data_IF_801031938236
#
_entry.id   IF_801031938236
#
_cell.length_a   1.000
_cell.length_b   1.000
_cell.length_c   1.000
_cell.angle_alpha   90.00
_cell.angle_beta   90.00
_cell.angle_gamma   90.00
#
_symmetry.space_group_name_H-M   'P 1'
#
loop_
_entity.id
_entity.type
_entity.pdbx_description
1 polymer ?
#
# COMPACT_ATOMS: atom_id res chain seq x y z
N UNK A 1 24.69 -94.61 63.27
CA UNK A 1 24.01 -94.45 62.31
C UNK A 1 24.22 -93.20 61.89
N UNK A 2 24.38 -92.75 60.52
CA UNK A 2 24.98 -93.00 59.51
C UNK A 2 25.57 -92.48 58.68
N UNK A 3 26.69 -93.01 57.85
CA UNK A 3 27.34 -91.57 56.73
C UNK A 3 26.57 -91.21 55.48
N UNK A 4 27.52 -90.44 54.88
CA UNK A 4 27.97 -90.23 53.83
C UNK A 4 28.71 -89.16 53.14
N UNK A 5 30.41 -88.19 53.56
CA UNK A 5 30.63 -88.05 52.21
C UNK A 5 30.51 -87.05 50.75
N UNK A 6 31.56 -86.49 50.07
CA UNK A 6 32.22 -85.25 50.05
C UNK A 6 32.73 -84.33 49.20
N UNK A 7 33.65 -83.31 49.01
CA UNK A 7 34.58 -82.77 47.72
C UNK A 7 34.63 -81.65 48.23
N UNK A 8 36.07 -80.90 48.34
CA UNK A 8 37.07 -80.61 47.58
C UNK A 8 37.43 -79.52 46.92
N UNK A 9 38.76 -78.76 46.64
CA UNK A 9 40.25 -78.39 47.08
C UNK A 9 40.50 -77.35 46.08
N UNK A 10 41.50 -76.51 46.05
CA UNK A 10 42.95 -76.27 46.18
C UNK A 10 43.18 -74.51 45.85
N UNK A 11 44.79 -74.53 45.95
CA UNK A 11 45.34 -72.90 46.26
C UNK A 11 46.00 -72.85 45.09
N UNK A 12 46.87 -71.10 44.60
CA UNK A 12 48.16 -71.15 44.57
C UNK A 12 48.36 -69.05 44.46
N UNK A 13 49.91 -68.56 44.41
CA UNK A 13 50.07 -67.43 44.62
C UNK A 13 50.81 -66.89 43.36
N UNK A 14 50.72 -65.27 43.61
CA UNK A 14 51.69 -64.85 42.55
C UNK A 14 52.75 -63.67 42.97
N UNK A 15 54.00 -63.25 41.92
CA UNK A 15 54.76 -62.37 42.08
C UNK A 15 55.09 -61.60 40.73
N UNK A 16 54.08 -60.37 40.68
CA UNK A 16 54.26 -59.92 39.43
C UNK A 16 53.89 -58.05 39.43
N UNK A 17 54.15 -57.49 40.84
CA UNK A 17 53.27 -56.01 40.73
C UNK A 17 53.97 -54.96 40.75
N UNK A 18 55.73 -54.66 40.17
CA UNK A 18 56.34 -53.45 39.89
C UNK A 18 55.94 -52.72 39.15
N UNK A 19 55.62 -53.31 37.26
CA UNK A 19 55.24 -52.89 36.27
C UNK A 19 53.96 -52.01 36.09
N UNK A 20 53.11 -52.22 36.79
CA UNK A 20 51.78 -51.66 36.64
C UNK A 20 51.62 -50.42 36.97
N UNK A 21 52.16 -49.41 37.89
CA UNK A 21 52.44 -47.97 38.40
C UNK A 21 52.56 -46.99 37.81
N UNK A 22 53.61 -47.20 36.58
CA UNK A 22 53.74 -45.69 35.88
C UNK A 22 52.97 -45.77 34.79
N UNK A 23 51.96 -46.69 34.22
CA UNK A 23 51.21 -46.42 33.19
C UNK A 23 49.93 -45.90 34.06
N UNK A 24 49.64 -46.39 35.19
CA UNK A 24 48.48 -45.77 35.62
C UNK A 24 47.91 -44.26 36.27
N UNK A 25 49.74 -43.57 36.35
CA UNK A 25 49.42 -42.17 36.54
C UNK A 25 49.16 -41.18 35.29
N UNK A 26 49.89 -41.69 34.20
CA UNK A 26 50.43 -40.92 33.24
C UNK A 26 48.69 -41.06 32.68
N UNK A 27 47.62 -41.84 33.06
CA UNK A 27 46.35 -42.48 32.22
C UNK A 27 45.30 -41.17 32.77
N UNK A 28 45.92 -40.74 34.55
CA UNK A 28 45.37 -40.02 35.19
C UNK A 28 45.15 -38.76 35.24
N UNK A 29 46.45 -38.10 34.47
CA UNK A 29 46.77 -37.19 33.91
C UNK A 29 46.10 -36.86 32.77
N UNK A 30 46.31 -37.16 31.80
CA UNK A 30 45.83 -37.27 30.64
C UNK A 30 44.04 -37.23 30.82
N UNK A 31 43.34 -38.19 31.67
CA UNK A 31 42.40 -38.31 31.65
C UNK A 31 41.59 -36.77 32.22
N UNK A 32 42.51 -36.04 33.97
CA UNK A 32 42.31 -34.65 34.22
C UNK A 32 42.23 -33.42 33.40
N UNK A 33 43.12 -33.50 31.95
CA UNK A 33 43.49 -32.83 30.87
C UNK A 33 42.64 -32.70 29.93
N UNK A 34 41.66 -33.96 29.81
CA UNK A 34 40.60 -34.32 28.90
C UNK A 34 39.23 -33.45 29.61
N UNK A 35 39.12 -33.51 30.84
CA UNK A 35 38.43 -33.13 31.62
C UNK A 35 38.12 -31.71 31.62
N UNK A 36 39.51 -30.98 31.86
CA UNK A 36 39.72 -29.61 31.92
C UNK A 36 39.31 -28.51 30.64
N UNK A 37 40.12 -29.64 29.45
CA UNK A 37 39.79 -28.90 28.28
C UNK A 37 37.46 -29.10 27.70
N UNK A 38 36.87 -30.22 27.91
CA UNK A 38 35.71 -30.10 28.01
C UNK A 38 35.10 -29.22 29.24
N UNK A 39 35.93 -28.61 30.39
CA UNK A 39 34.93 -27.75 31.18
C UNK A 39 34.98 -26.36 30.83
N UNK A 40 36.53 -25.44 30.17
CA UNK A 40 36.88 -24.76 29.08
C UNK A 40 36.03 -24.95 27.76
N UNK A 41 35.48 -25.57 27.21
CA UNK A 41 34.46 -25.56 25.82
C UNK A 41 33.06 -25.47 26.01
N UNK A 42 32.94 -26.27 27.79
CA UNK A 42 31.45 -25.49 28.12
C UNK A 42 31.31 -24.26 28.37
N UNK A 43 32.14 -23.55 29.62
CA UNK A 43 32.27 -22.11 29.72
C UNK A 43 32.33 -21.14 28.25
N UNK A 44 33.29 -21.58 27.39
CA UNK A 44 33.22 -20.79 26.25
C UNK A 44 31.89 -20.93 25.36
N UNK A 45 31.22 -21.95 25.59
CA UNK A 45 29.70 -22.13 25.11
C UNK A 45 28.69 -21.65 25.67
N UNK A 46 28.76 -21.51 26.80
CA UNK A 46 27.79 -20.71 28.03
C UNK A 46 28.16 -19.42 27.81
N UNK A 47 29.28 -18.49 27.40
CA UNK A 47 29.60 -17.16 27.22
C UNK A 47 29.05 -16.61 25.79
N UNK A 48 29.16 -17.68 24.77
CA UNK A 48 28.66 -17.33 23.52
C UNK A 48 27.05 -17.20 23.36
N UNK A 49 26.32 -18.17 24.21
CA UNK A 49 25.35 -18.52 24.28
C UNK A 49 24.53 -17.20 25.08
N UNK A 50 25.31 -16.92 26.06
CA UNK A 50 24.72 -15.53 26.59
C UNK A 50 24.91 -14.13 25.79
N UNK A 51 26.53 -14.27 25.23
CA UNK A 51 26.14 -13.57 24.31
C UNK A 51 25.25 -12.93 22.44
N UNK A 52 24.56 -14.01 22.42
CA UNK A 52 24.09 -14.30 21.28
C UNK A 52 22.35 -14.20 22.40
N UNK A 53 22.13 -14.23 23.53
CA UNK A 53 20.56 -14.42 23.98
C UNK A 53 20.77 -12.60 23.87
N UNK A 54 21.97 -12.05 24.53
CA UNK A 54 22.07 -10.80 24.97
C UNK A 54 21.67 -9.83 23.75
N UNK A 55 22.54 -10.41 22.42
CA UNK A 55 22.20 -9.95 21.02
C UNK A 55 20.61 -9.99 20.53
N UNK A 56 20.19 -11.05 20.70
CA UNK A 56 18.32 -11.00 20.44
C UNK A 56 17.79 -10.35 21.46
N UNK A 57 17.91 -10.09 22.52
CA UNK A 57 16.72 -9.12 23.60
C UNK A 57 17.50 -8.02 22.91
N UNK A 58 18.86 -7.44 22.49
CA UNK A 58 18.75 -6.16 21.81
C UNK A 58 17.97 -5.94 20.94
N UNK A 59 18.20 -6.89 20.03
CA UNK A 59 17.35 -6.84 18.70
C UNK A 59 15.99 -6.46 19.01
N UNK A 60 15.26 -7.39 19.76
CA UNK A 60 13.94 -7.48 19.73
C UNK A 60 13.19 -6.17 20.39
N UNK A 61 14.23 -5.58 21.36
CA UNK A 61 13.86 -4.21 21.68
C UNK A 61 14.32 -3.13 20.44
N UNK A 62 14.91 -3.26 20.15
CA UNK A 62 15.25 -2.40 18.75
C UNK A 62 14.31 -2.54 17.51
N UNK A 63 13.57 -3.73 17.73
CA UNK A 63 12.23 -4.22 16.55
C UNK A 63 11.10 -3.53 17.24
N UNK A 64 11.41 -3.67 18.92
CA UNK A 64 10.11 -3.09 19.41
C UNK A 64 10.13 -1.45 19.88
N UNK A 65 10.98 -1.07 19.11
CA UNK A 65 11.30 0.35 19.07
C UNK A 65 10.92 0.97 17.46
N UNK A 66 10.83 0.50 16.40
CA UNK A 66 10.12 0.41 15.46
C UNK A 66 8.65 1.13 15.48
N UNK A 67 8.13 1.97 15.61
CA UNK A 67 6.88 2.15 15.63
C UNK A 67 6.35 2.10 14.39
N UNK A 68 5.49 1.35 13.63
CA UNK A 68 4.70 1.74 12.89
C UNK A 68 4.15 3.38 12.76
N UNK A 69 5.07 3.59 11.82
CA UNK A 69 4.91 5.49 11.69
C UNK A 69 3.55 5.46 10.93
N UNK A 70 2.64 6.19 11.63
CA UNK A 70 0.90 6.06 10.82
C UNK A 70 1.27 6.84 9.64
N UNK A 71 0.62 6.32 8.46
CA UNK A 71 1.00 7.01 7.65
C UNK A 71 0.03 8.78 7.16
N UNK A 72 -0.46 9.03 8.31
CA UNK A 72 -1.00 9.94 8.57
C UNK A 72 -0.21 11.46 8.95
N UNK A 73 0.68 11.03 9.39
CA UNK A 73 2.30 11.80 9.65
C UNK A 73 3.02 11.59 9.23
N UNK A 74 3.27 11.23 7.73
CA UNK A 74 4.45 11.52 6.81
C UNK A 74 4.30 12.54 5.97
N UNK A 75 2.82 13.27 5.69
CA UNK A 75 2.32 14.00 4.71
C UNK A 75 1.69 15.24 5.51
N UNK A 76 0.92 15.86 5.07
CA UNK A 76 -0.42 17.04 5.17
C UNK A 76 -0.43 17.42 4.27
N UNK A 77 -1.99 18.11 3.94
CA UNK A 77 -2.57 18.74 3.41
C UNK A 77 -2.51 19.89 3.57
N UNK A 78 -2.43 20.79 4.70
CA UNK A 78 -2.34 22.19 5.12
C UNK A 78 -1.24 22.80 4.59
N UNK A 79 -1.56 24.00 4.03
CA UNK A 79 -0.63 24.64 3.25
C UNK A 79 0.43 25.53 4.14
N UNK A 80 -0.19 25.51 5.40
CA UNK A 80 0.94 26.92 6.16
C UNK A 80 1.76 25.25 7.26
N UNK A 81 1.61 23.72 6.61
CA UNK A 81 2.37 23.01 7.00
C UNK A 81 4.00 22.96 7.04
N UNK A 82 5.10 22.85 7.54
CA UNK A 82 6.11 22.34 6.72
C UNK A 82 6.33 20.65 6.24
N UNK A 83 5.05 19.86 6.50
CA UNK A 83 4.88 18.55 5.60
C UNK A 83 3.70 18.91 4.42
N UNK A 84 3.02 20.15 4.19
CA UNK A 84 2.26 20.38 3.19
C UNK A 84 2.68 20.49 2.33
N UNK A 85 1.89 20.63 1.02
CA UNK A 85 1.88 20.19 -0.72
C UNK A 85 3.01 20.77 -1.40
N UNK A 86 3.25 22.01 -0.50
CA UNK A 86 4.15 22.80 -1.18
C UNK A 86 5.59 22.15 -0.98
N UNK A 87 5.60 21.21 0.00
CA UNK A 87 7.17 21.05 0.54
C UNK A 87 7.25 19.46 0.68
N UNK A 88 5.81 18.25 0.31
CA UNK A 88 6.10 16.94 0.03
C UNK A 88 6.88 16.43 -0.81
N UNK A 89 7.53 17.20 -1.73
CA UNK A 89 9.55 16.81 -2.75
C UNK A 89 10.25 16.66 -1.58
N UNK A 90 10.11 17.50 -0.99
CA UNK A 90 11.57 17.77 0.32
C UNK A 90 11.31 16.57 1.79
N UNK A 91 10.43 15.93 1.73
CA UNK A 91 10.21 15.28 3.38
C UNK A 91 10.61 13.70 2.86
N UNK A 92 10.52 13.34 1.36
CA UNK A 92 11.56 11.87 1.38
C UNK A 92 12.19 12.07 -0.17
N UNK A 93 13.46 10.81 -0.28
CA UNK A 93 13.79 11.79 -1.30
C UNK A 93 13.16 10.88 -2.58
N UNK A 94 12.18 9.67 -2.43
CA UNK A 94 11.17 8.92 -3.13
C UNK A 94 10.38 10.49 -4.04
N UNK A 95 9.65 11.10 -2.88
CA UNK A 95 8.71 12.12 -3.47
C UNK A 95 9.47 13.18 -4.09
N UNK A 96 10.80 13.25 -4.49
CA UNK A 96 11.24 14.46 -5.46
C UNK A 96 10.48 14.92 -6.27
N UNK A 97 9.67 13.89 -7.11
CA UNK A 97 8.77 14.17 -8.00
C UNK A 97 7.68 15.28 -7.87
N UNK A 98 6.97 15.24 -6.42
CA UNK A 98 5.74 16.25 -6.09
C UNK A 98 6.40 17.47 -6.37
N UNK A 99 7.87 18.24 -6.06
CA UNK A 99 8.38 19.05 -6.09
C UNK A 99 9.21 19.28 -7.62
N UNK A 100 9.44 18.38 -8.33
CA UNK A 100 10.61 19.07 -9.48
C UNK A 100 9.75 18.04 -10.36
N UNK A 101 8.15 17.67 -10.74
CA UNK A 101 7.46 16.89 -11.60
C UNK A 101 7.39 17.92 -12.61
N UNK A 102 7.41 18.41 -13.89
CA UNK A 102 6.87 18.92 -15.18
C UNK A 102 5.17 18.30 -15.38
N UNK A 103 5.03 17.32 -15.56
CA UNK A 103 3.75 16.63 -15.73
C UNK A 103 2.83 16.15 -14.69
N UNK A 104 3.18 17.48 -13.28
CA UNK A 104 2.05 16.87 -11.82
C UNK A 104 0.66 17.02 -12.63
N UNK A 105 -0.02 15.97 -11.50
CA UNK A 105 -1.88 16.52 -11.17
C UNK A 105 -2.21 17.11 -9.84
N UNK A 106 -3.33 18.05 -9.56
CA UNK A 106 -4.25 18.04 -10.81
C UNK A 106 -3.90 19.51 -11.39
N UNK A 107 -4.90 19.31 -12.54
CA UNK A 107 -4.85 20.85 -13.16
C UNK A 107 -6.21 21.50 -13.02
N UNK A 108 -6.31 22.65 -13.89
CA UNK A 108 -7.63 22.96 -14.46
C UNK A 108 -8.11 22.32 -15.55
N UNK A 109 -8.97 22.24 -15.93
CA UNK A 109 -10.18 21.51 -16.68
C UNK A 109 -10.55 22.59 -17.86
N UNK A 110 -11.20 22.55 -18.98
CA UNK A 110 -11.75 23.62 -20.05
C UNK A 110 -12.22 22.93 -21.64
N UNK A 111 -13.09 22.95 -21.39
CA UNK A 111 -13.35 22.40 -23.15
C UNK A 111 -12.94 23.29 -24.04
N UNK A 112 -12.79 24.27 -23.71
CA UNK A 112 -12.35 25.68 -24.19
C UNK A 112 -11.33 25.71 -24.89
N UNK A 113 -9.69 25.23 -23.73
CA UNK A 113 -8.45 25.10 -24.11
C UNK A 113 -7.73 23.78 -24.46
N UNK A 114 -8.87 22.65 -24.84
CA UNK A 114 -8.39 21.79 -24.74
C UNK A 114 -8.71 21.18 -26.37
N UNK A 115 -7.39 20.37 -26.79
CA UNK A 115 -7.56 19.88 -27.77
C UNK A 115 -8.69 18.78 -28.28
N UNK A 116 -9.68 18.95 -28.94
CA UNK A 116 -10.65 18.34 -29.24
C UNK A 116 -10.32 17.09 -30.07
N UNK A 117 -10.64 16.00 -29.66
CA UNK A 117 -10.31 14.47 -30.37
C UNK A 117 -11.15 13.58 -30.57
N UNK A 118 -11.77 13.05 -31.34
CA UNK A 118 -13.02 11.89 -31.62
C UNK A 118 -11.81 10.46 -31.38
N UNK A 119 -10.21 10.79 -31.95
CA UNK A 119 -9.98 9.49 -32.40
C UNK A 119 -9.83 8.31 -30.89
N UNK A 120 -10.13 9.69 -29.74
CA UNK A 120 -10.07 8.31 -28.47
C UNK A 120 -10.83 8.00 -28.00
N UNK A 121 -12.14 7.91 -28.85
CA UNK A 121 -13.17 7.17 -28.87
C UNK A 121 -14.44 6.74 -27.46
N UNK A 122 -15.22 6.43 -26.91
CA UNK A 122 -15.64 6.16 -26.24
C UNK A 122 -15.21 5.64 -25.10
N UNK A 123 -15.07 5.58 -23.54
CA UNK A 123 -14.93 5.05 -22.58
C UNK A 123 -15.23 3.94 -22.48
N UNK A 124 -14.61 2.43 -22.87
CA UNK A 124 -14.83 1.49 -22.64
C UNK A 124 -14.80 0.74 -21.12
N UNK A 125 -15.45 0.15 -20.39
CA UNK A 125 -15.71 -0.06 -19.22
C UNK A 125 -16.17 -1.55 -18.89
N UNK A 126 -15.45 -2.50 -18.55
CA UNK A 126 -16.27 -3.67 -18.36
C UNK A 126 -15.42 -4.46 -16.89
N UNK A 127 -16.26 -3.18 -15.97
CA UNK A 127 -16.04 -3.69 -14.34
C UNK A 127 -17.57 -4.45 -14.37
N UNK A 128 -17.18 -4.83 -12.77
CA UNK A 128 -17.66 -6.51 -12.51
C UNK A 128 -17.54 -6.73 -11.02
N UNK A 129 -18.15 -6.98 -10.62
CA UNK A 129 -18.49 -7.65 -8.94
C UNK A 129 -17.19 -8.50 -8.45
N UNK A 130 -16.92 -7.77 -7.68
CA UNK A 130 -15.38 -8.82 -6.86
C UNK A 130 -15.43 -8.07 -5.78
N UNK A 131 -14.64 -9.07 -4.38
CA UNK A 131 -14.04 -8.63 -3.46
C UNK A 131 -13.88 -7.73 -2.88
N UNK A 132 -13.96 -6.70 -2.28
CA UNK A 132 -13.20 -5.31 -1.99
C UNK A 132 -13.24 -5.63 -0.34
N UNK A 133 -12.44 -4.75 0.20
CA UNK A 133 -11.99 -3.96 1.25
C UNK A 133 -12.55 -2.44 1.08
N UNK A 134 -12.90 -2.14 2.41
CA UNK A 134 -12.69 -0.72 3.12
C UNK A 134 -11.88 -0.47 3.90
N UNK A 135 -10.70 1.05 3.21
CA UNK A 135 -9.67 1.35 4.41
C UNK A 135 -9.34 2.23 4.39
N UNK A 136 -8.93 2.96 5.46
CA UNK A 136 -8.67 4.34 5.64
C UNK A 136 -7.44 4.51 6.11
N UNK A 137 -6.49 5.10 5.40
CA UNK A 137 -4.92 5.18 5.38
C UNK A 137 -4.50 6.44 6.10
N UNK A 138 -5.84 7.46 7.15
CA UNK A 138 -5.70 8.61 7.16
C UNK A 138 -6.18 9.72 6.35
N UNK A 139 -5.70 9.60 5.08
CA UNK A 139 -5.66 11.04 4.06
C UNK A 139 -6.84 10.64 3.33
N UNK A 140 -7.36 9.06 3.22
CA UNK A 140 -8.41 8.86 2.56
C UNK A 140 -8.93 7.67 2.56
N UNK A 141 -10.37 7.66 2.24
CA UNK A 141 -11.29 6.73 2.54
C UNK A 141 -11.21 5.93 0.90
N UNK A 142 -10.78 4.64 1.10
CA UNK A 142 -9.65 3.87 -0.03
C UNK A 142 -11.07 2.55 0.04
N UNK A 143 -12.18 2.37 -1.09
CA UNK A 143 -12.08 0.91 -1.57
C UNK A 143 -11.60 -0.05 -2.39
N UNK A 144 -11.16 -1.25 -2.09
CA UNK A 144 -9.89 -1.65 -2.42
C UNK A 144 -10.11 -2.65 -3.37
N UNK A 145 -10.23 -2.83 -4.53
CA UNK A 145 -10.86 -4.50 -4.66
C UNK A 145 -9.69 -5.50 -4.58
N UNK A 146 -9.71 -6.61 -4.13
CA UNK A 146 -8.63 -7.93 -3.81
C UNK A 146 -8.60 -9.10 -5.03
N UNK A 147 -7.29 -8.86 -5.55
CA UNK A 147 -7.40 -10.29 -6.53
C UNK A 147 -7.43 -9.53 -8.49
N UNK A 148 -7.27 -8.47 -8.41
CA UNK A 148 -7.16 -8.05 -9.98
C UNK A 148 -8.60 -8.29 -10.62
N UNK A 149 -9.93 -8.48 -10.36
CA UNK A 149 -10.90 -9.27 -10.91
C UNK A 149 -12.03 -7.98 -10.95
N UNK A 150 -12.28 -6.84 -10.13
CA UNK A 150 -13.27 -6.00 -10.43
C UNK A 150 -13.44 -5.90 -11.68
N UNK A 151 -12.70 -6.19 -12.97
CA UNK A 151 -12.83 -5.89 -14.18
C UNK A 151 -11.96 -5.01 -14.62
N UNK A 152 -11.82 -4.10 -16.07
CA UNK A 152 -11.27 -2.85 -16.53
C UNK A 152 -11.74 -1.70 -17.21
N UNK A 153 -10.82 -0.82 -17.30
CA UNK A 153 -10.86 -0.12 -18.38
C UNK A 153 -10.15 -0.44 -19.44
N UNK A 154 -10.58 0.30 -21.00
CA UNK A 154 -9.69 -0.03 -22.07
C UNK A 154 -9.76 1.17 -22.50
N UNK A 155 -8.18 1.37 -22.72
CA UNK A 155 -7.52 2.73 -23.51
C UNK A 155 -6.42 2.30 -24.43
N UNK A 156 -6.81 2.43 -25.64
CA UNK A 156 -5.54 2.06 -26.82
C UNK A 156 -5.67 0.57 -27.57
N UNK A 157 -6.75 -0.30 -26.97
CA UNK A 157 -6.71 -1.61 -26.82
C UNK A 157 -6.16 -2.25 -25.75
N UNK A 158 -5.56 -1.89 -25.21
CA UNK A 158 -4.55 -1.95 -23.47
C UNK A 158 -6.02 -2.20 -22.85
N UNK A 159 -6.13 -3.03 -21.76
CA UNK A 159 -6.89 -3.20 -20.20
C UNK A 159 -6.40 -2.54 -19.10
N UNK A 160 -6.79 -1.89 -18.24
CA UNK A 160 -6.22 -1.45 -17.05
C UNK A 160 -7.35 -1.90 -16.52
N UNK A 161 -7.03 -2.88 -15.28
CA UNK A 161 -7.69 -3.46 -14.23
C UNK A 161 -7.70 -2.36 -13.23
N UNK A 162 -9.18 -2.35 -12.79
CA UNK A 162 -9.51 -1.95 -11.45
C UNK A 162 -8.71 -2.10 -10.45
N UNK A 163 -8.53 -1.11 -9.56
CA UNK A 163 -7.82 -1.28 -8.22
C UNK A 163 -8.60 -1.24 -7.39
N UNK A 164 -8.92 0.16 -7.35
CA UNK A 164 -9.35 1.37 -6.04
C UNK A 164 -10.25 2.13 -6.46
N UNK A 165 -11.44 2.55 -5.66
CA UNK A 165 -11.65 3.79 -5.52
C UNK A 165 -10.91 4.64 -3.97
N UNK A 166 -11.03 5.95 -4.26
CA UNK A 166 -10.89 7.28 -3.03
C UNK A 166 -11.43 8.29 -3.51
N UNK A 167 -11.57 8.99 -2.37
CA UNK A 167 -11.89 10.67 -2.47
C UNK A 167 -11.28 11.14 -2.25
N UNK A 168 -11.59 12.67 -2.68
CA UNK A 168 -11.04 13.90 -2.07
C UNK A 168 -11.92 14.81 -1.90
N UNK A 169 -11.97 15.67 -1.16
CA UNK A 169 -12.77 16.74 -0.53
C UNK A 169 -11.38 17.94 -0.51
N UNK A 170 -11.59 19.33 -1.60
CA UNK A 170 -13.01 19.44 -2.41
C UNK A 170 -12.29 18.48 -3.25
N UNK A 171 -13.40 18.85 -4.48
CA UNK A 171 -12.03 18.33 -5.75
C UNK A 171 -11.14 18.96 -6.34
N UNK A 172 -10.00 17.71 -6.66
CA UNK A 172 -8.62 18.18 -7.15
C UNK A 172 -8.58 18.92 -8.20
N UNK A 173 -9.35 18.50 -9.02
CA UNK A 173 -9.66 19.33 -10.40
C UNK A 173 -10.42 20.37 -10.57
N UNK A 174 -10.46 21.21 -11.29
CA UNK A 174 -11.43 22.37 -11.37
C UNK A 174 -11.95 22.01 -12.96
N UNK A 175 -13.17 22.38 -12.79
CA UNK A 175 -13.33 22.51 -14.55
C UNK A 175 -13.96 23.81 -14.73
N UNK A 176 -13.87 24.59 -15.66
CA UNK A 176 -14.15 26.11 -16.41
C UNK A 176 -13.95 27.34 -15.12
N UNK A 177 -12.71 26.94 -14.17
CA UNK A 177 -12.52 27.69 -13.05
C UNK A 177 -13.56 27.47 -11.74
N UNK A 178 -14.55 26.13 -11.86
CA UNK A 178 -15.12 25.87 -10.73
C UNK A 178 -14.39 24.73 -9.63
N UNK A 179 -14.39 24.40 -8.67
CA UNK A 179 -14.01 23.80 -7.26
C UNK A 179 -15.59 23.13 -7.24
N UNK A 180 -15.44 21.99 -7.08
CA UNK A 180 -16.55 21.10 -6.78
C UNK A 180 -16.21 20.40 -5.56
N UNK A 181 -17.30 20.12 -4.88
CA UNK A 181 -17.35 19.62 -3.33
C UNK A 181 -16.80 18.46 -3.36
N UNK A 182 -16.49 17.58 -4.50
CA UNK A 182 -16.45 16.09 -4.12
C UNK A 182 -15.22 15.49 -5.43
N UNK A 183 -14.43 14.83 -5.19
CA UNK A 183 -13.77 14.07 -6.55
C UNK A 183 -13.93 12.52 -6.23
N UNK A 184 -14.27 11.76 -7.23
CA UNK A 184 -13.60 10.56 -7.20
C UNK A 184 -12.33 10.08 -8.27
N UNK A 185 -12.01 9.43 -7.53
CA UNK A 185 -10.67 8.70 -8.43
C UNK A 185 -10.95 7.49 -8.47
N UNK A 186 -10.82 6.65 -9.42
CA UNK A 186 -10.89 4.95 -10.16
C UNK A 186 -9.94 4.84 -10.63
N UNK A 187 -8.77 3.83 -9.79
CA UNK A 187 -7.16 3.79 -10.23
C UNK A 187 -7.41 2.70 -10.98
N UNK A 188 -6.90 2.07 -12.05
CA UNK A 188 -6.56 1.34 -12.73
C UNK A 188 -4.93 0.67 -12.93
N UNK A 189 -4.52 -0.28 -12.56
CA UNK A 189 -3.64 -0.40 -13.12
C UNK A 189 -3.24 -2.02 -14.87
N UNK A 190 -2.28 -1.67 -15.72
CA UNK A 190 -1.82 -2.61 -16.21
C UNK A 190 -1.10 -3.17 -15.79
N UNK A 191 -0.67 -4.70 -15.70
CA UNK A 191 0.41 -5.47 -15.43
C UNK A 191 1.22 -5.70 -16.38
N UNK A 192 1.11 -5.33 -17.62
CA UNK A 192 1.94 -5.84 -18.48
C UNK A 192 3.02 -4.68 -18.35
N UNK A 193 2.00 -3.55 -19.12
CA UNK A 193 3.15 -1.80 -19.35
C UNK A 193 3.48 -1.11 -17.70
N UNK A 194 3.37 -1.86 -16.87
CA UNK A 194 3.19 -1.53 -15.49
C UNK A 194 2.46 0.41 -15.10
N UNK A 195 2.17 0.47 -15.98
CA UNK A 195 1.25 1.81 -16.26
C UNK A 195 -0.18 2.15 -15.19
N UNK A 196 -0.65 3.11 -14.95
CA UNK A 196 -1.37 3.50 -14.26
C UNK A 196 -2.35 4.13 -15.32
N UNK A 197 -4.01 4.17 -15.35
CA UNK A 197 -4.78 5.09 -15.77
C UNK A 197 -6.16 5.23 -14.65
N UNK A 198 -5.95 6.55 -14.35
CA UNK A 198 -6.95 7.18 -13.32
C UNK A 198 -8.29 7.78 -13.82
N UNK A 199 -9.68 7.14 -13.65
CA UNK A 199 -11.00 8.38 -14.03
C UNK A 199 -11.33 8.47 -13.41
N UNK A 200 -11.46 10.37 -13.40
CA UNK A 200 -11.55 10.73 -12.38
C UNK A 200 -13.39 11.64 -12.76
N UNK A 201 -14.21 11.62 -11.68
CA UNK A 201 -15.53 12.23 -11.24
C UNK A 201 -15.88 12.96 -10.56
N UNK A 202 -16.22 14.74 -11.22
CA UNK A 202 -16.60 15.15 -10.29
C UNK A 202 -18.42 15.30 -9.44
N UNK A 203 -18.24 15.93 -8.63
CA UNK A 203 -19.64 15.87 -7.88
C UNK A 203 -19.97 17.06 -7.60
N UNK A 204 -21.27 17.17 -7.85
CA UNK A 204 -21.92 19.15 -6.98
C UNK A 204 -22.91 18.57 -5.73
N UNK A 205 -23.18 19.14 -4.96
CA UNK A 205 -24.41 19.10 -3.97
C UNK A 205 -25.56 19.16 -4.60
N UNK A 206 -26.37 17.31 -4.00
CA UNK A 206 -27.35 17.17 -4.81
C UNK A 206 -28.20 16.09 -3.97
N UNK A 207 -28.68 15.06 -5.21
CA UNK A 207 -29.96 13.52 -4.72
C UNK A 207 -28.16 12.85 -4.32
N UNK A 208 -28.41 11.70 -2.86
CA UNK A 208 -27.38 11.21 -2.73
C UNK A 208 -26.89 9.91 -3.48
N UNK A 209 -25.79 9.84 -3.61
CA UNK A 209 -24.69 9.11 -4.31
C UNK A 209 -24.44 7.71 -3.85
N UNK A 210 -25.16 6.98 -4.99
CA UNK A 210 -25.24 5.40 -4.99
C UNK A 210 -24.38 4.60 -4.16
N UNK A 211 -23.24 4.51 -4.14
CA UNK A 211 -22.08 3.72 -3.95
C UNK A 211 -21.65 4.36 -2.83
N UNK A 212 -21.24 6.06 -2.23
CA UNK A 212 -21.39 5.68 -0.94
C UNK A 212 -22.43 5.88 -0.31
N UNK A 213 -23.61 5.45 -0.66
CA UNK A 213 -24.60 5.22 0.08
C UNK A 213 -24.91 3.42 0.29
N UNK A 214 -23.87 2.62 -0.37
CA UNK A 214 -23.90 1.39 0.01
C UNK A 214 -22.64 1.29 1.04
N UNK A 215 -21.91 2.06 1.40
CA UNK A 215 -20.52 2.14 2.48
C UNK A 215 -20.68 3.15 3.77
N UNK A 216 -21.96 3.69 3.81
CA UNK A 216 -22.10 4.79 4.51
C UNK A 216 -21.95 4.34 5.72
N UNK A 217 -22.06 3.24 5.92
CA UNK A 217 -22.54 2.20 7.33
C UNK A 217 -20.79 2.44 7.92
N UNK A 218 -20.02 1.53 6.81
CA UNK A 218 -18.92 0.93 7.43
C UNK A 218 -17.77 2.28 7.80
N UNK A 219 -18.18 3.41 6.55
CA UNK A 219 -16.95 4.81 7.19
C UNK A 219 -16.91 5.06 8.19
N UNK A 220 -18.46 4.98 8.89
CA UNK A 220 -18.43 5.53 10.70
C UNK A 220 -18.57 4.71 11.40
N UNK A 221 -18.00 3.54 11.09
CA UNK A 221 -17.27 2.31 12.68
C UNK A 221 -15.55 2.29 11.61
N UNK A 222 -15.55 2.87 10.60
CA UNK A 222 -14.06 2.77 10.69
C UNK A 222 -13.13 3.61 11.51
N UNK A 223 -12.10 2.86 11.86
CA UNK A 223 -10.96 4.16 12.47
C UNK A 223 -10.42 4.97 11.50
N UNK A 224 -10.34 6.11 12.57
CA UNK A 224 -9.87 7.25 11.68
C UNK A 224 -7.95 7.17 10.63
N UNK A 225 -7.35 6.06 11.37
CA UNK A 225 -6.31 5.64 11.01
C UNK A 225 -6.19 4.10 11.03
N UNK A 226 -5.53 3.10 9.98
CA UNK A 226 -5.18 2.26 9.70
C UNK A 226 -6.52 1.32 10.38
N UNK A 227 -7.79 1.76 9.79
CA UNK A 227 -9.30 0.99 9.97
C UNK A 227 -8.91 0.16 8.22
N UNK A 228 -9.70 -1.16 8.61
CA UNK A 228 -10.32 -1.67 7.36
C UNK A 228 -10.93 -2.81 7.88
N UNK A 229 -11.86 -2.96 6.96
CA UNK A 229 -13.33 -3.29 6.66
C UNK A 229 -13.63 -4.13 5.40
N UNK A 230 -13.95 -5.73 5.73
CA UNK A 230 -14.63 -6.61 4.81
C UNK A 230 -15.71 -6.06 4.08
N UNK A 231 -16.27 -5.72 2.61
CA UNK A 231 -16.99 -5.23 2.04
C UNK A 231 -17.67 -6.29 2.07
N UNK A 232 -16.84 -7.31 1.89
CA UNK A 232 -17.49 -8.47 0.77
C UNK A 232 -17.46 -8.34 -0.56
N UNK A 233 -18.64 -8.74 -1.44
CA UNK A 233 -18.44 -8.48 -2.57
C UNK A 233 -19.88 -7.14 -3.34
N UNK A 234 -18.62 -6.25 -3.63
CA UNK A 234 -18.34 -4.46 -4.11
C UNK A 234 -18.73 -4.55 -5.70
N UNK A 235 -19.81 -4.33 -6.37
CA UNK A 235 -20.33 -3.98 -7.53
C UNK A 235 -19.23 -2.35 -8.05
N UNK A 236 -18.77 -2.56 -9.06
CA UNK A 236 -18.02 -0.94 -9.03
C UNK A 236 -18.84 -0.09 -9.91
N UNK A 237 -19.90 -0.74 -10.49
CA UNK A 237 -20.84 0.17 -11.46
C UNK A 237 -22.16 0.77 -11.14
N UNK A 238 -22.27 0.91 -9.60
CA UNK A 238 -23.14 1.47 -8.25
C UNK A 238 -23.02 3.02 -8.70
N UNK A 239 -21.12 3.02 -8.17
CA UNK A 239 -20.56 4.32 -9.33
C UNK A 239 -21.34 4.85 -10.40
N UNK A 240 -21.94 5.58 -10.59
CA UNK A 240 -22.71 6.02 -11.44
C UNK A 240 -21.85 6.75 -12.21
N UNK A 241 -20.91 6.63 -13.69
CA UNK A 241 -20.38 7.19 -14.34
C UNK A 241 -21.17 7.84 -15.68
N UNK A 242 -21.91 8.93 -15.00
CA UNK A 242 -22.80 9.00 -16.41
C UNK A 242 -22.38 9.78 -17.53
N UNK A 243 -22.61 10.24 -19.04
CA UNK A 243 -21.95 10.90 -19.76
C UNK A 243 -21.02 10.10 -20.77
N UNK A 244 -20.59 10.91 -21.68
CA UNK A 244 -19.26 9.93 -22.72
C UNK A 244 -18.41 11.18 -22.88
N UNK A 245 -18.66 12.20 -22.19
CA UNK A 245 -17.45 13.52 -22.72
C UNK A 245 -16.68 13.14 -21.33
N UNK A 246 -15.55 13.58 -21.65
CA UNK A 246 -13.88 13.75 -21.18
C UNK A 246 -13.02 14.83 -21.47
N UNK A 247 -11.69 14.88 -20.61
CA UNK A 247 -11.16 15.62 -20.76
C UNK A 247 -9.97 14.56 -20.94
N UNK A 248 -8.67 14.27 -21.41
CA UNK A 248 -8.11 13.19 -21.51
C UNK A 248 -6.47 13.78 -21.25
N UNK A 249 -5.42 13.67 -20.14
CA UNK A 249 -4.69 14.12 -20.59
C UNK A 249 -3.14 13.27 -19.89
N UNK A 250 -2.15 13.49 -19.70
CA UNK A 250 -0.70 12.47 -19.37
C UNK A 250 -0.91 13.19 -17.96
N UNK A 251 -0.47 13.07 -17.12
CA UNK A 251 -0.19 13.70 -15.23
C UNK A 251 0.19 12.82 -14.57
N UNK A 252 0.08 12.76 -12.92
CA UNK A 252 0.96 12.29 -11.82
C UNK A 252 -0.36 11.79 -11.03
N UNK A 253 0.00 10.89 -9.82
CA UNK A 253 -0.20 10.43 -8.89
C UNK A 253 -0.47 11.65 -8.07
N UNK A 254 -2.03 12.32 -7.42
CA UNK A 254 -2.02 13.63 -6.65
C UNK A 254 -1.85 13.24 -5.19
N UNK A 255 -1.33 12.44 -4.68
CA UNK A 255 -0.72 11.94 -3.37
C UNK A 255 0.45 11.85 -3.33
N UNK A 256 1.82 11.93 -2.35
CA UNK A 256 3.40 11.02 -2.95
C UNK A 256 3.15 9.91 -3.23
N UNK A 257 4.17 9.27 -3.90
CA UNK A 257 5.26 10.06 -4.38
C UNK A 257 4.93 11.02 -5.91
N UNK A 258 3.84 11.47 -5.70
CA UNK A 258 3.35 12.00 -7.22
C UNK A 258 4.41 11.20 -8.37
N UNK A 259 4.01 10.07 -8.92
CA UNK A 259 4.73 9.48 -9.85
C UNK A 259 3.76 10.05 -10.95
N UNK A 260 4.82 10.45 -12.25
CA UNK A 260 4.48 10.87 -12.97
C UNK A 260 4.45 10.26 -14.24
N UNK A 261 3.66 10.25 -16.01
CA UNK A 261 3.05 9.24 -17.02
C UNK A 261 1.59 8.61 -16.47
N UNK A 262 0.50 9.30 -15.55
CA UNK A 262 -0.45 8.83 -15.24
C UNK A 262 -1.65 8.52 -16.35
N UNK A 263 -2.63 8.24 -16.69
CA UNK A 263 -3.40 8.34 -18.10
C UNK A 263 -4.76 8.82 -17.30
N UNK A 264 -4.59 10.89 -16.95
CA UNK A 264 -5.88 10.41 -16.62
C UNK A 264 -7.09 10.87 -17.48
N UNK A 265 -8.33 10.26 -17.19
CA UNK A 265 -9.81 11.10 -17.99
C UNK A 265 -10.66 11.02 -17.12
N UNK A 266 -10.92 12.61 -16.97
CA UNK A 266 -11.67 13.34 -16.23
C UNK A 266 -13.14 13.73 -16.79
N UNK A 267 -14.03 12.71 -16.09
CA UNK A 267 -15.58 12.93 -17.00
C UNK A 267 -16.09 14.61 -17.15
N UNK A 268 -16.71 14.97 -17.97
CA UNK A 268 -17.46 16.05 -18.16
C UNK A 268 -18.39 16.66 -17.26
N UNK A 269 -19.19 14.82 -17.44
CA UNK A 269 -20.37 15.40 -16.87
C UNK A 269 -19.83 14.88 -15.28
N UNK A 270 -20.74 15.65 -14.76
CA UNK A 270 -20.78 16.18 -13.18
C UNK A 270 -21.85 15.58 -12.20
N UNK A 271 -21.20 14.68 -11.76
CA UNK A 271 -22.33 13.98 -11.03
C UNK A 271 -23.13 14.59 -9.53
N UNK A 272 -23.84 14.20 -8.96
CA UNK A 272 -24.27 14.42 -7.54
C UNK A 272 -24.00 13.34 -6.24
N UNK A 273 -23.58 14.45 -5.23
CA UNK A 273 -23.97 13.78 -3.99
C UNK A 273 -24.95 14.54 -2.80
N UNK A 274 -24.87 14.14 -1.54
CA UNK A 274 -25.55 14.94 -1.08
C UNK A 274 -24.59 15.39 0.49
N UNK A 275 -25.20 16.78 0.54
CA UNK A 275 -24.43 17.29 1.53
C UNK A 275 -23.36 16.75 3.06
N UNK A 276 -24.58 15.90 3.46
CA UNK A 276 -24.22 13.97 4.86
C UNK A 276 -23.34 13.64 4.44
N UNK A 277 -23.11 13.33 2.77
CA UNK A 277 -22.18 11.95 2.38
C UNK A 277 -20.96 12.66 2.50
N UNK A 278 -20.62 14.13 1.97
CA UNK A 278 -19.79 14.79 2.38
C UNK A 278 -18.86 14.91 3.58
N UNK A 279 -19.90 15.18 4.09
CA UNK A 279 -18.80 15.75 5.48
C UNK A 279 -18.97 13.97 6.81
N UNK A 280 -19.64 12.88 5.92
CA UNK A 280 -19.14 11.65 6.13
C UNK A 280 -18.21 11.52 5.90
N UNK A 281 -17.55 10.84 4.37
CA UNK A 281 -16.41 11.06 4.18
C UNK A 281 -15.10 12.56 5.15
N UNK A 282 -15.16 13.34 5.54
CA UNK A 282 -14.42 14.51 6.04
C UNK A 282 -14.37 13.82 7.38
N UNK A 283 -15.58 13.62 8.10
CA UNK A 283 -15.09 12.94 9.61
C UNK A 283 -14.23 11.66 9.53
N UNK A 284 -13.91 11.14 8.73
CA UNK A 284 -13.32 10.11 8.35
C UNK A 284 -11.77 10.26 8.61
N UNK A 285 -11.53 11.26 8.52
CA UNK A 285 -9.89 11.66 7.69
C UNK A 285 -9.07 12.62 8.91
N UNK A 286 -8.16 11.97 8.99
CA UNK A 286 -7.33 13.15 10.29
C UNK A 286 -7.45 14.45 9.36
N UNK A 287 -7.65 14.91 8.49
CA UNK A 287 -7.35 16.62 7.84
C UNK A 287 -8.59 16.67 7.06
N UNK A 288 -9.27 17.84 7.48
CA UNK A 288 -11.03 17.52 6.68
C UNK A 288 -10.62 17.55 5.22
N UNK A 289 -9.54 18.32 4.47
CA UNK A 289 -9.46 18.29 3.41
C UNK A 289 -8.31 17.41 3.23
N UNK A 290 -8.16 16.88 1.65
CA UNK A 290 -7.13 15.79 1.46
C UNK A 290 -7.41 16.35 -0.08
N UNK A 291 -7.46 17.47 -0.54
CA UNK A 291 -7.22 18.20 -2.01
C UNK A 291 -5.82 18.47 -2.46
N UNK A 292 -4.95 18.07 -3.31
CA UNK A 292 -3.83 19.06 -3.49
C UNK A 292 -4.10 20.02 -4.69
N UNK A 293 -3.44 21.14 -4.37
CA UNK A 293 -3.43 22.03 -4.97
C UNK A 293 -3.17 21.89 -6.52
N UNK A 294 -3.86 22.69 -7.02
CA UNK A 294 -3.82 22.95 -8.97
C UNK A 294 -2.55 22.84 -9.26
N UNK A 295 -1.64 22.20 -10.02
CA UNK A 295 -0.22 22.21 -10.49
C UNK A 295 -0.21 23.17 -11.80
N UNK A 296 1.10 23.23 -12.82
CA UNK A 296 0.93 23.71 -13.73
C UNK A 296 0.66 22.93 -15.05
N UNK A 297 0.22 23.18 -15.61
CA UNK A 297 -0.21 22.40 -17.21
C UNK A 297 1.25 22.36 -18.24
N UNK A 298 2.18 23.51 -18.00
CA UNK A 298 3.73 23.33 -18.57
C UNK A 298 2.99 23.02 -19.88
N UNK A 299 2.38 23.29 -20.30
CA UNK A 299 2.26 22.99 -22.33
C UNK A 299 1.84 21.89 -22.69
N UNK A 300 1.66 21.16 -21.58
CA UNK A 300 1.04 19.48 -21.90
C UNK A 300 -0.45 19.21 -22.68
N UNK A 301 -0.41 18.30 -23.37
CA UNK A 301 -1.87 18.48 -24.73
C UNK A 301 -2.77 17.64 -23.30
N UNK A 302 -3.61 18.44 -23.14
CA UNK A 302 -5.11 18.14 -22.94
C UNK A 302 -6.31 18.18 -23.87
N UNK A 303 -6.83 17.02 -24.21
CA UNK A 303 -7.36 16.58 -25.23
C UNK A 303 -9.23 16.43 -24.78
N UNK A 304 -10.11 16.94 -25.07
CA UNK A 304 -11.84 16.42 -25.16
C UNK A 304 -12.13 15.85 -26.19
N UNK A 305 -12.89 14.77 -25.51
CA UNK A 305 -13.54 13.58 -25.79
C UNK A 305 -15.29 14.21 -26.04
N UNK A 306 -16.10 14.28 -27.28
CA UNK A 306 -17.08 14.82 -27.44
C UNK A 306 -18.12 13.68 -28.74
N UNK A 307 -18.82 12.70 -28.16
CA UNK A 307 -19.01 11.68 -29.24
C UNK A 307 -20.27 12.74 -30.45
N UNK A 308 -20.93 13.77 -29.81
CA UNK A 308 -21.59 14.06 -30.71
C UNK A 308 -21.29 15.46 -31.36
N UNK A 309 -20.60 16.16 -31.12
CA UNK A 309 -19.75 16.99 -31.72
C UNK A 309 -19.74 16.59 -33.32
N UNK A 310 -20.21 18.02 -34.21
CA UNK A 310 -20.25 18.04 -35.31
C UNK A 310 -18.78 18.32 -35.62
N UNK A 311 -17.78 17.94 -36.67
CA UNK A 311 -17.01 19.08 -37.87
C UNK A 311 -17.57 18.32 -39.03
N UNK A 312 -18.10 19.02 -39.39
CA UNK A 312 -18.13 19.12 -41.19
C UNK A 312 -16.91 18.78 -41.21
N UNK A 313 -16.86 17.66 -42.08
CA UNK A 313 -15.51 16.83 -42.74
C UNK A 313 -15.62 18.01 -43.73
N UNK A 314 -14.61 18.76 -43.78
CA UNK A 314 -13.80 19.87 -44.73
C UNK A 314 -13.14 19.07 -45.71
N UNK A 315 -14.34 18.38 -46.69
CA UNK A 315 -13.28 17.50 -47.83
C UNK A 315 -12.37 18.95 -48.37
N UNK A 316 -10.98 18.40 -47.77
CA UNK A 316 -9.69 18.93 -48.95
C UNK A 316 -9.70 17.09 -49.95
#
# INVERSE_FOLDING_TARGET
>A
MILVQPRTSKTLKPFSLFLSFSRSLSLLIFILFLQIKEMESLMKQTHICMKTIYCFVLISLLLLSVRVKSNSEEFSYDPCSEKGPKFWGELNIEWAKCGNGNIQSPIALSKWTADWNRGLGCLIRNHKPANAILRNDGHEIIVDWKGNNAGSIKINNVDFQLQNYHWHHPSEHTQDGKTYPLELHMVHFNNVTQKIAVVGVLFEYGPRDPFISMIERDIKYLNIEGGEEFLGKVDPRVARLDGRKYFRYIGSLTTPPCTEGVIWTVMEKVQTVAPYQVELLKQALVEEKNARPLQKINGRNVFYFDPFSWQSVAAE
#
